data_IF_983020448533
#
_entry.id   IF_983020448533
#
_cell.length_a   1.000
_cell.length_b   1.000
_cell.length_c   1.000
_cell.angle_alpha   90.00
_cell.angle_beta   90.00
_cell.angle_gamma   90.00
#
_symmetry.space_group_name_H-M   'P 1'
#
loop_
_entity.id
_entity.type
_entity.pdbx_description
1 polymer ?
#
# COMPACT_ATOMS: atom_id res chain seq x y z
N UNK A 1 5.91 4.28 29.95
CA UNK A 1 5.49 2.65 29.04
C UNK A 1 6.31 1.50 28.71
N UNK A 2 7.35 2.58 27.88
CA UNK A 2 7.93 1.69 27.60
C UNK A 2 9.65 1.18 28.35
N UNK A 3 10.03 2.26 29.31
CA UNK A 3 11.19 1.31 30.33
C UNK A 3 10.23 0.47 31.49
N UNK A 4 9.25 0.58 31.86
CA UNK A 4 8.37 -0.50 32.55
C UNK A 4 8.30 -1.84 31.65
N UNK A 5 8.00 -2.07 30.70
CA UNK A 5 7.86 -2.95 29.70
C UNK A 5 9.31 -3.63 29.05
N UNK A 6 10.06 -2.92 29.63
CA UNK A 6 11.71 -3.30 28.50
C UNK A 6 11.41 -3.18 27.38
N UNK A 7 11.17 -2.10 26.36
CA UNK A 7 10.83 -2.12 24.99
C UNK A 7 12.30 -1.47 24.62
N UNK A 8 12.43 -1.81 23.81
CA UNK A 8 13.84 -1.18 23.33
C UNK A 8 12.89 -0.10 22.25
N UNK A 9 14.28 1.05 22.00
CA UNK A 9 13.72 1.69 21.04
C UNK A 9 14.57 2.44 20.27
N UNK A 10 14.35 2.33 18.65
CA UNK A 10 15.92 2.89 17.98
C UNK A 10 15.10 3.38 16.86
N UNK A 11 16.26 4.74 16.37
CA UNK A 11 16.19 5.19 15.44
C UNK A 11 15.57 4.12 14.19
N UNK A 12 15.02 4.66 13.26
CA UNK A 12 15.11 4.13 12.15
C UNK A 12 15.88 4.17 11.01
N UNK A 13 16.48 3.19 10.33
CA UNK A 13 17.51 3.21 9.61
C UNK A 13 17.16 3.77 8.02
N UNK A 14 16.60 4.65 7.78
CA UNK A 14 15.77 5.27 6.65
C UNK A 14 16.99 4.95 5.31
N UNK A 15 18.37 5.46 5.19
CA UNK A 15 19.02 4.95 4.06
C UNK A 15 19.04 2.90 3.75
N UNK A 16 19.31 2.67 4.74
CA UNK A 16 18.67 1.15 4.70
C UNK A 16 17.80 0.14 4.58
N UNK A 17 16.60 0.72 4.62
CA UNK A 17 15.17 1.00 4.23
C UNK A 17 15.40 1.24 2.60
N UNK A 18 15.54 2.10 2.29
CA UNK A 18 15.41 2.59 0.65
C UNK A 18 16.84 1.71 0.16
N UNK A 19 17.55 1.40 0.50
CA UNK A 19 18.63 0.13 -0.03
C UNK A 19 17.76 -1.22 -0.25
N UNK A 20 17.23 -1.64 0.50
CA UNK A 20 16.32 -3.05 0.30
C UNK A 20 15.63 -3.43 -0.42
N UNK A 21 14.77 -1.61 0.00
CA UNK A 21 13.27 -1.71 -1.31
C UNK A 21 14.35 -1.37 -2.32
N UNK A 22 15.00 -1.08 -2.84
CA UNK A 22 15.50 -0.81 -4.41
C UNK A 22 15.66 -2.02 -5.12
N UNK A 23 16.55 -2.79 -3.65
CA UNK A 23 16.51 -4.34 -4.18
C UNK A 23 15.64 -5.63 -4.57
N UNK A 24 14.70 -4.98 -3.83
CA UNK A 24 13.22 -5.74 -4.31
C UNK A 24 12.66 -5.58 -5.12
N UNK A 25 12.56 -4.24 -5.50
CA UNK A 25 11.92 -3.32 -6.47
C UNK A 25 12.93 -3.96 -7.96
N UNK A 26 14.01 -4.15 -7.81
CA UNK A 26 15.10 -4.25 -9.01
C UNK A 26 15.06 -5.61 -9.01
N UNK A 27 14.54 -6.30 -8.32
CA UNK A 27 14.16 -7.69 -9.01
C UNK A 27 12.55 -8.55 -9.37
N UNK A 28 11.45 -7.61 -8.75
CA UNK A 28 10.65 -7.34 -9.46
C UNK A 28 9.86 -6.77 -10.74
N UNK A 29 11.43 -5.84 -10.75
CA UNK A 29 11.15 -5.30 -12.46
C UNK A 29 11.81 -6.36 -13.46
N UNK A 30 12.45 -7.43 -13.00
CA UNK A 30 12.52 -8.62 -14.01
C UNK A 30 11.73 -9.35 -14.48
N UNK A 31 10.48 -9.45 -14.13
CA UNK A 31 9.61 -10.00 -14.15
C UNK A 31 7.92 -9.38 -14.83
N UNK A 32 8.10 -8.25 -15.23
CA UNK A 32 7.70 -7.57 -15.87
C UNK A 32 7.79 -5.52 -16.21
N UNK A 33 7.77 -5.19 -17.48
CA UNK A 33 8.46 -3.86 -17.65
C UNK A 33 7.19 -2.90 -16.96
N UNK A 34 6.39 -3.40 -16.71
CA UNK A 34 5.05 -2.54 -16.50
C UNK A 34 4.82 -2.83 -14.60
N UNK A 35 5.70 -1.40 -14.15
CA UNK A 35 6.14 -1.87 -12.76
C UNK A 35 5.47 -0.19 -11.70
N UNK A 36 4.66 0.20 -11.13
CA UNK A 36 4.57 1.07 -10.17
C UNK A 36 4.78 0.45 -8.62
N UNK A 37 5.66 1.63 -8.44
CA UNK A 37 6.34 1.96 -6.91
C UNK A 37 5.71 2.64 -6.02
N UNK A 38 4.93 1.73 -5.42
CA UNK A 38 3.58 2.50 -4.62
C UNK A 38 4.21 3.24 -3.60
N UNK A 39 4.63 2.11 -2.64
CA UNK A 39 5.65 3.00 -1.35
C UNK A 39 7.29 2.77 -1.57
N UNK A 40 7.32 2.41 -0.31
CA UNK A 40 8.99 2.16 -0.23
C UNK A 40 8.75 0.09 0.13
N UNK A 41 8.00 -0.46 0.33
CA UNK A 41 7.69 -1.51 0.66
C UNK A 41 6.64 -2.06 -0.33
N UNK A 42 5.63 -1.60 -0.87
CA UNK A 42 4.63 -1.74 -2.23
C UNK A 42 5.04 -1.71 -3.62
N UNK A 43 4.76 -2.51 -4.33
CA UNK A 43 4.60 -2.11 -5.96
C UNK A 43 3.60 -2.77 -6.43
N UNK A 44 2.85 -2.40 -7.60
CA UNK A 44 1.90 -3.00 -8.24
C UNK A 44 2.20 -3.63 -9.74
N UNK A 45 1.85 -4.38 -10.07
CA UNK A 45 2.92 -4.97 -11.41
C UNK A 45 1.81 -5.37 -12.25
N UNK A 46 1.83 -4.78 -14.02
CA UNK A 46 0.91 -5.58 -14.84
C UNK A 46 1.41 -6.51 -15.23
N UNK A 47 0.76 -7.63 -15.19
CA UNK A 47 0.72 -8.98 -16.30
C UNK A 47 -0.23 -9.52 -17.25
N UNK A 48 -0.16 -8.29 -18.01
CA UNK A 48 -1.10 -8.25 -19.49
C UNK A 48 -0.58 -9.25 -20.38
N UNK A 49 -1.11 -10.23 -21.02
CA UNK A 49 -0.48 -10.85 -21.96
C UNK A 49 -0.34 -12.41 -21.03
N UNK A 50 0.18 -12.35 -20.11
CA UNK A 50 0.17 -14.06 -19.16
C UNK A 50 -0.95 -14.96 -18.96
N UNK A 51 -2.04 -14.67 -19.43
CA UNK A 51 -3.06 -15.61 -19.54
C UNK A 51 -2.42 -17.12 -19.64
N UNK A 52 -1.42 -17.62 -20.07
CA UNK A 52 -1.56 -18.96 -20.20
C UNK A 52 -0.45 -19.24 -19.36
N UNK A 53 0.03 -18.32 -18.38
CA UNK A 53 0.49 -18.82 -17.03
C UNK A 53 -0.10 -18.99 -15.79
N UNK A 54 0.43 -20.07 -15.03
CA UNK A 54 -0.27 -20.48 -13.66
C UNK A 54 0.12 -19.00 -12.64
N UNK A 55 -0.60 -18.47 -12.36
CA UNK A 55 -0.22 -16.67 -12.23
C UNK A 55 0.73 -17.41 -10.38
N UNK A 56 -0.50 -18.65 -9.90
CA UNK A 56 0.05 -18.78 -8.80
C UNK A 56 1.31 -19.74 -7.78
N UNK A 57 1.89 -20.47 -9.67
CA UNK A 57 3.52 -20.94 -9.14
C UNK A 57 4.36 -19.54 -9.63
N UNK A 58 4.24 -18.95 -10.65
CA UNK A 58 4.65 -17.82 -10.41
C UNK A 58 5.01 -17.14 -9.51
N UNK A 59 3.94 -16.41 -9.15
CA UNK A 59 4.08 -15.76 -7.69
C UNK A 59 4.74 -16.38 -6.58
N UNK A 60 4.60 -18.04 -6.69
CA UNK A 60 5.50 -18.36 -5.37
C UNK A 60 6.80 -18.48 -5.84
N UNK A 61 7.63 -18.81 -7.11
CA UNK A 61 8.67 -18.25 -7.57
C UNK A 61 9.46 -17.11 -7.33
N UNK A 62 8.52 -15.94 -7.78
CA UNK A 62 9.27 -14.24 -7.26
C UNK A 62 9.12 -14.25 -6.08
N UNK A 63 8.39 -14.87 -4.84
CA UNK A 63 8.49 -14.81 -3.60
C UNK A 63 9.70 -15.68 -2.95
N UNK A 64 9.70 -17.06 -3.86
CA UNK A 64 11.16 -17.56 -3.27
C UNK A 64 12.46 -16.95 -3.65
N UNK A 65 12.83 -16.22 -5.57
CA UNK A 65 13.76 -15.28 -5.66
C UNK A 65 14.04 -14.25 -4.94
N UNK A 66 13.07 -13.04 -4.35
CA UNK A 66 13.17 -11.87 -3.41
C UNK A 66 13.66 -12.91 -2.68
N UNK A 67 13.24 -13.94 -1.27
CA UNK A 67 13.58 -14.15 0.08
C UNK A 67 15.11 -14.26 -0.12
N UNK A 68 15.26 -15.58 -1.34
CA UNK A 68 16.72 -15.91 -1.73
C UNK A 68 18.07 -14.77 -1.53
N UNK A 69 17.69 -13.70 -2.27
CA UNK A 69 17.92 -12.46 -2.76
C UNK A 69 18.04 -11.67 -1.74
N UNK A 70 17.27 -11.43 -0.65
CA UNK A 70 17.38 -10.15 -0.11
C UNK A 70 16.78 -11.12 1.24
N UNK A 71 16.96 -11.88 1.61
CA UNK A 71 16.23 -12.18 3.16
C UNK A 71 14.96 -12.25 3.44
N UNK A 72 13.93 -10.97 2.43
CA UNK A 72 12.86 -9.98 2.85
C UNK A 72 11.76 -11.09 2.14
N UNK A 73 10.53 -11.36 3.47
CA UNK A 73 9.74 -12.38 3.17
C UNK A 73 8.76 -11.15 2.09
N UNK A 74 7.73 -11.67 1.17
CA UNK A 74 7.12 -10.70 0.73
C UNK A 74 5.35 -11.52 0.42
N UNK A 75 4.57 -10.93 0.41
CA UNK A 75 3.20 -11.28 -0.05
C UNK A 75 2.77 -10.70 -1.68
N UNK A 76 2.17 -11.68 -2.39
CA UNK A 76 1.67 -11.25 -3.40
C UNK A 76 0.07 -11.77 -3.64
N UNK A 77 -0.25 -10.76 -4.18
CA UNK A 77 -1.90 -11.14 -4.50
C UNK A 77 -2.65 -10.60 -6.39
N UNK A 78 -2.74 -11.30 -6.92
CA UNK A 78 -3.11 -11.33 -8.34
C UNK A 78 -4.50 -11.05 -8.46
N UNK A 79 -4.59 -10.16 -9.17
CA UNK A 79 -6.44 -9.79 -9.46
C UNK A 79 -6.53 -8.80 -10.91
N UNK A 80 -7.73 -8.41 -11.48
CA UNK A 80 -7.69 -8.07 -12.07
C UNK A 80 -7.92 -6.21 -12.06
N UNK A 81 -7.86 -5.80 -10.99
CA UNK A 81 -7.60 -4.29 -10.42
C UNK A 81 -6.67 -4.51 -9.71
N UNK A 82 -6.11 -3.10 -9.43
CA UNK A 82 -5.13 -2.76 -8.33
C UNK A 82 -6.27 -2.54 -6.78
N UNK A 83 -7.36 -2.56 -6.48
CA UNK A 83 -8.13 -2.87 -5.49
C UNK A 83 -8.04 -3.88 -4.96
N UNK A 84 -8.59 -4.75 -6.30
CA UNK A 84 -8.37 -5.98 -5.87
C UNK A 84 -7.80 -6.68 -5.49
N UNK A 85 -5.94 -6.27 -5.95
CA UNK A 85 -4.91 -7.00 -5.91
C UNK A 85 -4.63 -6.88 -4.56
N UNK A 86 -4.90 -5.73 -4.04
CA UNK A 86 -4.83 -5.36 -2.40
C UNK A 86 -5.30 -6.19 -1.60
N UNK A 87 -6.51 -6.79 -1.90
CA UNK A 87 -7.50 -7.25 -1.46
C UNK A 87 -6.69 -9.45 -0.85
N UNK A 88 -6.18 -9.61 -2.36
CA UNK A 88 -5.99 -10.47 -2.88
C UNK A 88 -4.16 -10.75 -1.93
N UNK A 89 -3.57 -9.86 -2.55
CA UNK A 89 -2.52 -9.63 -1.22
C UNK A 89 -2.82 -9.51 0.31
N UNK A 90 -3.62 -8.87 1.07
CA UNK A 90 -3.91 -9.24 2.00
C UNK A 90 -4.29 -10.32 2.70
N UNK A 91 -5.15 -11.01 2.20
CA UNK A 91 -5.46 -12.50 1.79
C UNK A 91 -4.12 -13.60 2.26
N UNK A 92 -3.51 -13.05 1.09
CA UNK A 92 -2.33 -14.14 0.89
C UNK A 92 -1.26 -14.22 2.16
N UNK A 93 -1.18 -12.71 2.74
CA UNK A 93 -0.49 -11.76 3.75
C UNK A 93 -1.41 -12.86 5.19
N UNK A 94 -2.54 -12.75 5.49
CA UNK A 94 -3.56 -12.82 6.36
C UNK A 94 -3.15 -14.99 6.68
N UNK A 95 -3.53 -15.96 5.59
CA UNK A 95 -3.53 -16.79 5.30
C UNK A 95 -2.17 -17.39 5.08
N UNK A 96 -0.62 -16.97 5.03
CA UNK A 96 -0.02 -17.90 4.47
C UNK A 96 0.31 -18.88 4.89
N UNK A 97 0.06 -19.79 5.79
CA UNK A 97 0.33 -21.05 5.49
C UNK A 97 -0.37 -21.58 4.64
N UNK A 98 -1.58 -21.23 4.17
CA UNK A 98 -3.10 -22.01 3.55
C UNK A 98 -2.78 -21.77 1.44
N UNK A 99 -1.78 -20.39 1.52
CA UNK A 99 -1.88 -19.51 0.51
C UNK A 99 -0.52 -20.23 -0.24
N UNK A 100 0.63 -20.44 0.63
CA UNK A 100 1.81 -20.34 0.14
C UNK A 100 2.29 -18.19 0.10
N UNK A 101 1.74 -17.66 0.81
CA UNK A 101 1.92 -16.07 0.37
C UNK A 101 1.64 -15.84 -1.14
N UNK A 102 1.23 -16.30 -1.64
CA UNK A 102 -0.09 -16.06 -2.96
C UNK A 102 -1.16 -16.24 -3.15
N UNK A 103 -1.79 -15.09 -3.71
CA UNK A 103 -3.81 -15.84 -3.64
C UNK A 103 -3.71 -15.18 -5.24
N UNK A 104 -4.74 -15.30 -5.65
CA UNK A 104 -5.12 -15.18 -7.13
C UNK A 104 -6.75 -14.97 -7.06
N UNK A 105 -7.26 -13.63 -7.13
CA UNK A 105 -8.53 -13.49 -7.59
C UNK A 105 -8.87 -13.80 -9.12
N UNK A 106 -9.33 -14.48 -10.17
CA UNK A 106 -9.20 -14.80 -11.07
C UNK A 106 -10.96 -15.39 -11.46
N UNK A 107 -11.44 -15.53 -10.52
CA UNK A 107 -13.21 -15.66 -10.45
C UNK A 107 -13.91 -14.97 -9.97
N UNK A 108 -15.38 -14.28 -10.31
CA UNK A 108 -16.57 -13.56 -9.53
C UNK A 108 -16.52 -14.29 -8.37
N UNK A 109 -16.86 -15.49 -7.64
CA UNK A 109 -17.11 -16.71 -7.16
C UNK A 109 -15.79 -16.46 -5.85
N UNK A 110 -14.42 -16.54 -6.27
CA UNK A 110 -13.48 -15.85 -5.30
C UNK A 110 -13.64 -14.51 -5.59
N UNK A 111 -13.51 -13.30 -6.33
CA UNK A 111 -13.92 -12.05 -5.70
C UNK A 111 -15.20 -11.84 -4.31
N UNK A 112 -16.10 -12.39 -4.90
CA UNK A 112 -17.08 -12.14 -3.58
C UNK A 112 -16.81 -12.70 -2.45
N UNK A 113 -16.28 -13.94 -2.10
CA UNK A 113 -15.67 -14.56 -1.20
C UNK A 113 -14.61 -13.65 -0.57
N UNK A 114 -13.95 -13.20 -1.42
CA UNK A 114 -12.67 -11.66 -0.64
C UNK A 114 -13.51 -10.83 -0.52
N UNK A 115 -14.26 -10.12 -1.07
CA UNK A 115 -14.83 -8.86 -0.35
C UNK A 115 -15.96 -9.18 0.71
N UNK A 116 -16.34 -10.62 0.90
CA UNK A 116 -17.11 -10.36 2.05
C UNK A 116 -16.61 -10.59 3.00
N UNK A 117 -15.32 -11.34 3.14
CA UNK A 117 -14.08 -11.39 4.24
C UNK A 117 -13.53 -10.37 4.66
N UNK A 118 -13.82 -9.14 3.71
CA UNK A 118 -13.10 -8.25 3.92
C UNK A 118 -13.66 -7.57 4.47
N UNK A 119 -13.26 -6.65 5.79
CA UNK A 119 -14.02 -5.53 6.74
C UNK A 119 -13.85 -4.51 5.44
N UNK A 120 -14.51 -3.40 5.70
CA UNK A 120 -14.65 -2.09 5.27
C UNK A 120 -13.10 -1.26 5.58
N UNK A 121 -13.52 -1.42 6.64
CA UNK A 121 -12.39 -0.20 7.48
C UNK A 121 -10.76 -0.72 7.02
N UNK A 122 -10.55 -2.21 6.36
CA UNK A 122 -9.12 -2.88 5.34
C UNK A 122 -9.22 -2.32 4.29
N UNK A 123 -10.68 -1.99 3.18
CA UNK A 123 -10.25 -1.51 2.10
C UNK A 123 -9.17 -0.35 1.93
N UNK A 124 -8.72 -0.79 1.05
CA UNK A 124 -7.30 0.25 0.45
C UNK A 124 -7.99 1.93 -0.06
N UNK A 125 -8.13 2.68 0.32
CA UNK A 125 -8.42 4.03 -0.16
C UNK A 125 -9.29 4.67 1.17
N UNK A 126 -9.97 3.13 2.01
CA UNK A 126 -10.67 3.80 2.96
C UNK A 126 -10.32 4.28 4.29
N UNK A 127 -10.39 5.19 4.69
CA UNK A 127 -9.39 6.17 6.30
C UNK A 127 -10.53 6.19 6.96
N UNK A 128 -10.11 5.95 7.99
CA UNK A 128 -10.83 5.91 9.27
C UNK A 128 -12.43 6.76 9.60
N UNK A 129 -12.38 7.96 9.02
CA UNK A 129 -13.28 8.64 8.73
C UNK A 129 -14.69 8.33 7.85
N UNK A 130 -14.20 7.75 6.67
CA UNK A 130 -15.14 6.79 5.47
C UNK A 130 -15.54 5.43 5.57
N UNK A 131 -14.56 4.96 7.33
CA UNK A 131 -15.22 3.65 7.70
C UNK A 131 -16.04 4.03 8.57
N UNK A 132 -15.99 4.63 9.53
CA UNK A 132 -16.53 5.20 10.63
C UNK A 132 -18.28 5.25 9.88
N UNK A 133 -18.26 5.98 8.83
CA UNK A 133 -19.31 6.87 8.07
C UNK A 133 -19.61 5.89 7.81
N UNK A 134 -19.60 4.96 6.70
CA UNK A 134 -19.93 3.66 5.74
C UNK A 134 -20.39 2.58 7.22
N UNK A 135 -19.82 2.30 8.64
CA UNK A 135 -19.94 1.35 9.53
C UNK A 135 -21.81 2.19 10.07
N UNK A 136 -22.16 3.47 10.30
CA UNK A 136 -23.16 4.29 10.40
C UNK A 136 -24.02 3.80 9.67
N UNK A 137 -24.56 3.53 8.04
CA UNK A 137 -24.94 3.40 7.41
C UNK A 137 -25.36 1.56 7.51
N UNK A 138 -24.36 0.86 7.79
CA UNK A 138 -24.53 -1.08 8.26
C UNK A 138 -23.68 -1.72 7.30
N UNK A 139 -22.78 -0.49 6.28
CA UNK A 139 -21.92 -1.13 5.56
C UNK A 139 -20.37 -1.61 6.06
N UNK A 140 -20.41 -2.83 6.71
CA UNK A 140 -19.17 -3.19 7.35
C UNK A 140 -18.53 -4.44 6.35
N UNK A 141 -18.70 -4.63 5.75
CA UNK A 141 -17.78 -5.26 4.46
C UNK A 141 -17.46 -4.70 3.21
N UNK A 142 -16.80 -4.96 2.61
CA UNK A 142 -15.87 -4.35 1.05
C UNK A 142 -17.64 -5.19 0.07
N UNK A 143 -17.88 -6.27 0.02
CA UNK A 143 -19.24 -6.67 -0.49
C UNK A 143 -20.10 -5.66 -0.40
N UNK A 144 -20.31 -5.43 0.60
CA UNK A 144 -21.88 -4.06 1.12
C UNK A 144 -21.61 -3.38 0.39
N UNK A 145 -20.66 -2.16 0.11
CA UNK A 145 -20.15 -1.32 -0.16
C UNK A 145 -20.06 -1.21 -1.54
N UNK A 146 -19.63 -2.53 -2.39
CA UNK A 146 -20.23 -2.54 -3.96
C UNK A 146 -21.54 -2.84 -4.47
N UNK A 147 -22.30 -2.95 -3.26
CA UNK A 147 -23.58 -2.92 -3.56
C UNK A 147 -24.53 -1.24 -3.69
N UNK A 148 -23.47 -0.76 -3.11
CA UNK A 148 -24.09 0.69 -3.29
C UNK A 148 -24.43 1.36 -4.22
N UNK A 149 -25.32 2.53 -4.48
CA UNK A 149 -25.58 3.05 -5.92
C UNK A 149 -24.28 3.76 -5.94
N UNK A 150 -23.70 4.68 -7.18
CA UNK A 150 -23.13 4.92 -7.78
C UNK A 150 -22.91 6.72 -7.29
N UNK A 151 -24.02 6.79 -7.62
CA UNK A 151 -24.55 8.37 -6.97
C UNK A 151 -24.54 8.81 -5.57
N UNK A 152 -24.46 7.71 -4.39
CA UNK A 152 -24.35 7.52 -3.41
C UNK A 152 -23.27 7.72 -2.66
N UNK A 153 -22.49 6.96 -3.47
CA UNK A 153 -21.18 6.66 -3.37
C UNK A 153 -20.09 8.25 -4.13
N UNK A 154 -20.71 8.33 -4.86
CA UNK A 154 -20.24 9.91 -5.65
C UNK A 154 -20.34 11.05 -4.61
N UNK A 155 -21.85 10.66 -4.09
CA UNK A 155 -22.11 12.22 -3.56
C UNK A 155 -21.55 11.77 -1.51
N UNK A 156 -20.97 11.03 -1.25
CA UNK A 156 -20.89 10.71 0.00
C UNK A 156 -18.59 10.67 -0.03
N UNK A 157 -18.20 10.30 -1.16
CA UNK A 157 -17.02 9.96 -0.79
C UNK A 157 -16.44 10.39 -2.24
N UNK A 158 -16.95 11.73 -2.89
CA UNK A 158 -16.38 11.83 -4.40
C UNK A 158 -16.49 10.91 -5.27
N UNK A 159 -15.54 11.63 -6.32
CA UNK A 159 -15.14 10.91 -7.60
C UNK A 159 -14.52 9.32 -7.06
N UNK A 160 -13.00 9.78 -6.30
CA UNK A 160 -12.26 9.13 -5.60
C UNK A 160 -13.42 7.80 -4.95
N UNK A 161 -14.03 7.44 -4.28
CA UNK A 161 -14.98 6.79 -3.77
C UNK A 161 -15.41 5.69 -4.96
N UNK A 162 -16.03 6.38 -6.20
CA UNK A 162 -16.53 5.72 -6.85
C UNK A 162 -15.33 5.10 -8.16
N UNK A 163 -14.50 6.25 -8.19
CA UNK A 163 -13.37 4.83 -8.43
C UNK A 163 -12.94 3.60 -7.94
N UNK A 164 -12.47 3.76 -6.19
CA UNK A 164 -12.78 2.71 -5.94
C UNK A 164 -13.76 1.34 -5.80
N UNK A 165 -14.87 1.97 -5.69
CA UNK A 165 -16.18 1.33 -5.93
C UNK A 165 -15.99 -0.04 -7.15
N UNK A 166 -15.94 0.97 -8.28
CA UNK A 166 -15.43 0.43 -9.99
C UNK A 166 -14.44 -0.52 -9.59
N UNK A 167 -13.08 -0.56 -9.13
CA UNK A 167 -12.01 -1.14 -8.73
C UNK A 167 -12.76 -2.55 -8.33
N UNK A 168 -13.33 -2.54 -7.11
CA UNK A 168 -13.81 -3.73 -6.26
C UNK A 168 -14.86 -4.81 -7.28
N UNK A 169 -15.58 -4.19 -7.96
CA UNK A 169 -16.72 -4.67 -8.62
C UNK A 169 -15.63 -5.49 -10.13
N UNK A 170 -14.12 -5.03 -10.84
CA UNK A 170 -13.51 -5.59 -11.47
C UNK A 170 -13.20 -4.80 -12.08
N UNK A 171 -13.68 -3.48 -12.53
CA UNK A 171 -13.82 -2.84 -13.19
C UNK A 171 -12.34 -1.64 -13.26
N UNK A 172 -11.25 -1.85 -14.34
CA UNK A 172 -9.73 -1.23 -13.74
C UNK A 172 -10.25 0.30 -14.58
N UNK A 173 -10.17 0.80 -13.74
CA UNK A 173 -10.13 2.85 -14.34
C UNK A 173 -8.97 3.49 -13.00
N UNK A 174 -8.33 2.32 -12.89
CA UNK A 174 -6.76 2.85 -12.31
C UNK A 174 -6.13 2.55 -13.19
N UNK A 175 -4.95 3.01 -13.81
CA UNK A 175 -4.20 2.68 -14.43
C UNK A 175 -2.53 2.86 -13.62
N UNK A 176 -1.79 2.32 -14.35
CA UNK A 176 -0.33 2.05 -12.92
C UNK A 176 0.11 3.54 -13.52
N UNK A 177 0.63 4.33 -12.67
CA UNK A 177 1.77 5.56 -13.24
C UNK A 177 2.79 4.69 -13.11
N UNK A 178 3.41 5.28 -14.63
CA UNK A 178 4.59 5.15 -14.80
C UNK A 178 6.08 5.73 -14.47
N UNK A 179 5.66 7.09 -13.80
CA UNK A 179 6.53 7.96 -13.50
C UNK A 179 5.93 8.24 -11.86
N UNK A 180 6.65 8.80 -10.70
CA UNK A 180 6.29 9.34 -10.06
C UNK A 180 6.14 10.91 -9.87
N UNK A 181 4.46 11.89 -9.60
CA UNK A 181 4.63 12.78 -10.09
C UNK A 181 6.01 13.63 -9.49
N UNK A 182 5.96 14.90 -9.95
CA UNK A 182 6.64 15.79 -9.37
C UNK A 182 6.54 16.25 -7.76
N UNK A 183 7.14 16.09 -6.96
CA UNK A 183 7.16 16.45 -5.55
C UNK A 183 6.34 17.84 -5.26
N UNK A 184 5.18 17.94 -5.15
CA UNK A 184 4.38 19.04 -5.05
C UNK A 184 4.66 20.06 -3.29
N UNK A 185 5.43 19.22 -2.55
CA UNK A 185 5.93 19.55 -1.08
C UNK A 185 7.16 19.02 -0.34
N UNK A 186 7.95 19.65 0.21
CA UNK A 186 9.49 19.49 0.93
C UNK A 186 9.08 19.56 2.33
N UNK A 187 8.90 18.68 3.08
CA UNK A 187 9.13 19.06 4.62
C UNK A 187 10.66 18.42 5.36
N UNK A 188 11.45 19.39 6.57
CA UNK A 188 11.75 18.71 7.41
C UNK A 188 11.70 18.93 8.35
N UNK A 189 11.09 17.72 9.44
CA UNK A 189 10.33 17.70 10.79
C UNK A 189 11.36 16.83 11.56
N UNK A 190 11.42 17.67 12.91
CA UNK A 190 12.12 17.13 14.30
C UNK A 190 11.85 17.28 15.13
N UNK A 191 11.24 16.47 15.84
CA UNK A 191 10.74 16.30 18.10
C UNK A 191 11.66 16.49 18.55
N UNK A 192 11.80 18.28 19.33
CA UNK A 192 12.62 18.16 20.30
C UNK A 192 12.61 17.97 21.49
N UNK A 193 13.89 17.29 22.22
CA UNK A 193 13.45 15.78 23.54
C UNK A 193 13.05 17.00 24.72
N UNK A 194 13.15 18.85 24.40
CA UNK A 194 12.67 19.50 25.50
C UNK A 194 12.04 21.29 24.63
N UNK A 195 11.31 21.57 25.14
CA UNK A 195 10.48 22.66 24.57
C UNK A 195 11.69 23.72 24.27
N UNK A 196 12.01 24.09 23.21
CA UNK A 196 12.84 25.22 22.69
C UNK A 196 11.85 26.83 23.06
N UNK A 197 12.64 28.05 23.84
CA UNK A 197 12.29 29.10 24.85
C UNK A 197 12.58 30.22 24.55
N UNK A 198 13.93 29.72 23.96
CA UNK A 198 14.69 31.08 23.26
C UNK A 198 14.63 31.17 22.11
N UNK A 199 15.02 32.34 21.71
CA UNK A 199 15.00 33.09 20.22
C UNK A 199 16.14 32.26 19.49
N UNK A 200 17.60 32.39 20.05
CA UNK A 200 18.35 31.86 19.30
C UNK A 200 18.75 30.32 19.40
N UNK A 201 18.42 29.39 19.97
CA UNK A 201 17.84 28.33 19.68
C UNK A 201 16.97 27.84 18.81
N UNK A 202 15.49 28.35 18.92
CA UNK A 202 15.04 28.68 17.55
C UNK A 202 15.33 28.85 16.07
N UNK A 203 15.98 29.70 16.36
CA UNK A 203 16.94 29.93 15.08
C UNK A 203 17.98 29.28 14.42
N UNK A 204 18.36 28.81 15.27
CA UNK A 204 19.75 27.83 14.95
C UNK A 204 18.43 26.67 14.23
N UNK A 205 17.52 25.94 14.81
CA UNK A 205 16.86 24.79 14.32
C UNK A 205 16.02 25.18 12.89
N UNK A 206 15.94 26.85 13.14
CA UNK A 206 15.28 26.73 11.61
C UNK A 206 15.79 27.19 10.21
N UNK A 207 17.45 27.63 10.50
CA UNK A 207 18.09 27.89 9.86
C UNK A 207 18.40 26.17 9.15
N UNK A 208 18.75 24.96 10.42
CA UNK A 208 19.12 23.94 10.16
C UNK A 208 18.36 23.06 9.37
N UNK A 209 16.61 23.23 9.27
CA UNK A 209 15.82 23.12 8.39
C UNK A 209 15.79 23.20 6.91
N UNK A 210 16.07 24.94 6.96
CA UNK A 210 16.20 25.37 5.59
C UNK A 210 16.72 25.13 4.93
N UNK A 211 18.49 24.50 5.70
CA UNK A 211 19.54 23.95 4.91
C UNK A 211 19.30 22.81 4.45
N UNK A 212 18.47 21.63 5.24
CA UNK A 212 18.20 20.22 4.72
C UNK A 212 16.75 20.53 4.29
N UNK A 213 16.08 21.48 4.00
CA UNK A 213 15.27 21.02 2.53
C UNK A 213 15.73 21.87 1.60
N UNK A 214 16.48 22.97 1.28
CA UNK A 214 17.10 22.94 0.18
C UNK A 214 17.90 21.97 -0.12
N UNK A 215 18.67 20.78 0.37
CA UNK A 215 19.31 19.88 0.06
C UNK A 215 18.18 18.76 -0.76
N UNK A 216 17.00 18.81 -0.22
CA UNK A 216 15.97 17.66 -1.43
C UNK A 216 15.64 17.90 -2.45
N UNK A 217 16.01 19.85 -2.55
CA UNK A 217 15.35 20.15 -3.85
C UNK A 217 16.28 19.93 -4.99
N UNK A 218 17.70 19.58 -4.69
CA UNK A 218 18.48 19.25 -5.62
C UNK A 218 18.10 18.01 -6.17
#
# INVERSE_FOLDING_TARGET
IFKKNKVHVFSSNFPLYGDMSNRVMGILSKYTPNIEIYSIDEAFLEFKGFENYNLEDYGKEIRKIILKWTGIPVSIGFAPTKALAKVANRISKKFDNKTGGVYVINSKEKKDKALKWLKIEDVWGIGFKHAARLKSYKINKAYDFTMLPDDWVRKQMSVVGLRLKKELEGESVLSLEESRSPKKAIATTRSFEKNITDFEGLKERVSTFSICCSEKLR
#
